data_IF_357498016363
#
_entry.id   IF_357498016363
#
_cell.length_a   1.000
_cell.length_b   1.000
_cell.length_c   1.000
_cell.angle_alpha   90.00
_cell.angle_beta   90.00
_cell.angle_gamma   90.00
#
_symmetry.space_group_name_H-M   'P 1'
#
loop_
_entity.id
_entity.type
_entity.pdbx_description
1 polymer ?
#
# COMPACT_ATOMS: atom_id res chain seq x y z
N UNK A 1 11.36 3.90 -6.62
CA UNK A 1 10.75 4.08 -7.47
C UNK A 1 10.19 3.03 -8.51
N UNK A 2 9.07 4.02 -9.34
CA UNK A 2 7.76 3.47 -9.75
C UNK A 2 8.57 2.49 -11.22
N UNK A 3 7.92 1.41 -11.62
CA UNK A 3 8.32 0.99 -12.57
C UNK A 3 6.92 0.41 -13.72
N UNK A 4 7.14 0.79 -14.85
CA UNK A 4 5.68 0.64 -15.56
C UNK A 4 5.52 -1.10 -15.67
N UNK A 5 4.97 -1.67 -15.57
CA UNK A 5 4.02 -2.79 -16.14
C UNK A 5 3.51 -3.48 -17.28
N UNK A 6 3.94 -3.38 -17.90
CA UNK A 6 2.93 -3.49 -19.01
C UNK A 6 2.87 -5.02 -19.47
N UNK A 7 1.75 -5.61 -19.40
CA UNK A 7 1.30 -7.06 -20.23
C UNK A 7 0.25 -7.06 -21.06
N UNK A 8 -0.30 -8.18 -21.55
CA UNK A 8 -1.67 -8.40 -22.78
C UNK A 8 -2.76 -7.90 -21.87
N UNK A 9 -2.29 -8.26 -20.26
CA UNK A 9 -4.02 -8.24 -19.44
C UNK A 9 -3.94 -7.06 -18.72
N UNK A 10 -3.05 -6.10 -18.29
CA UNK A 10 -2.41 -5.05 -17.33
C UNK A 10 -1.88 -4.29 -17.74
N UNK A 11 -1.83 -2.85 -17.82
CA UNK A 11 -0.85 -1.71 -17.55
C UNK A 11 -0.68 -1.50 -16.46
N UNK A 12 0.07 -1.37 -15.09
CA UNK A 12 0.14 -0.80 -13.72
C UNK A 12 1.51 0.30 -13.68
N UNK A 13 1.22 0.80 -12.97
CA UNK A 13 2.50 1.60 -11.87
C UNK A 13 2.34 0.57 -11.07
N UNK A 14 4.15 -0.06 -10.92
CA UNK A 14 4.32 -0.94 -9.42
C UNK A 14 5.78 0.22 -9.25
N UNK A 15 5.43 0.01 -7.54
CA UNK A 15 6.02 0.99 -7.01
C UNK A 15 6.92 0.17 -5.67
N UNK A 16 8.04 0.20 -5.31
CA UNK A 16 8.57 -0.12 -4.80
C UNK A 16 8.67 0.48 -3.13
N UNK A 17 8.65 0.03 -2.23
CA UNK A 17 8.44 1.02 -0.73
C UNK A 17 9.10 -0.57 0.24
N UNK A 18 10.10 0.15 0.91
CA UNK A 18 10.68 -0.47 1.95
C UNK A 18 9.95 -1.18 3.41
N UNK A 19 10.08 -1.83 3.32
CA UNK A 19 8.74 -2.67 4.63
C UNK A 19 9.57 -2.37 6.22
N UNK A 20 9.23 -1.51 6.62
CA UNK A 20 9.61 -0.83 8.14
C UNK A 20 9.35 -2.30 9.25
N UNK A 21 10.58 -2.12 10.21
CA UNK A 21 10.27 -3.48 11.32
C UNK A 21 10.11 -5.21 10.67
N UNK A 22 10.72 -5.22 9.47
CA UNK A 22 11.10 -6.25 9.06
C UNK A 22 12.56 -6.59 8.74
N UNK A 23 13.14 -7.77 10.05
CA UNK A 23 14.48 -7.73 9.20
C UNK A 23 14.86 -9.38 8.61
N UNK A 24 15.73 -8.94 7.86
CA UNK A 24 16.22 -10.25 7.03
C UNK A 24 15.33 -10.05 5.38
N UNK A 25 15.79 -11.12 4.44
CA UNK A 25 14.94 -11.59 2.91
C UNK A 25 13.80 -11.99 3.00
N UNK A 26 12.76 -11.93 2.50
CA UNK A 26 11.56 -11.96 2.02
C UNK A 26 11.53 -13.51 1.64
N UNK A 27 11.60 -15.06 2.24
CA UNK A 27 11.33 -16.36 1.60
C UNK A 27 10.17 -17.06 2.02
N UNK A 28 10.16 -18.20 1.54
CA UNK A 28 8.63 -19.23 1.56
C UNK A 28 8.43 -19.49 2.82
N UNK A 29 9.57 -19.18 3.97
CA UNK A 29 9.16 -19.42 5.17
C UNK A 29 9.10 -18.64 6.55
N UNK A 30 9.28 -17.55 5.65
CA UNK A 30 9.59 -15.57 6.68
C UNK A 30 9.33 -15.01 5.69
N UNK A 31 7.86 -15.27 5.27
CA UNK A 31 7.40 -13.67 5.12
C UNK A 31 5.82 -13.21 6.00
N UNK A 32 6.31 -12.01 5.85
CA UNK A 32 4.96 -11.41 7.02
C UNK A 32 3.71 -11.28 6.31
N UNK A 33 2.51 -12.11 7.09
CA UNK A 33 1.28 -12.41 6.88
C UNK A 33 0.08 -10.94 6.57
N UNK A 34 0.93 -10.43 7.27
CA UNK A 34 0.30 -8.83 7.52
C UNK A 34 1.13 -7.95 7.31
N UNK A 35 0.88 -6.41 6.42
CA UNK A 35 1.72 -5.64 5.94
C UNK A 35 0.43 -4.68 5.97
N UNK A 36 1.37 -3.29 7.12
CA UNK A 36 0.14 -1.94 7.07
C UNK A 36 0.74 -1.23 5.93
N UNK A 37 0.15 -0.78 4.94
CA UNK A 37 0.40 -0.19 4.06
C UNK A 37 -0.04 1.45 4.11
N UNK A 38 0.45 2.93 4.22
CA UNK A 38 0.13 3.66 4.89
C UNK A 38 0.10 4.67 3.56
N UNK A 39 -0.65 4.86 2.81
CA UNK A 39 -0.72 6.30 1.96
C UNK A 39 -1.93 7.45 2.23
N UNK A 40 -1.46 8.43 1.49
CA UNK A 40 -2.13 9.76 1.44
C UNK A 40 -3.08 10.10 0.03
N UNK A 41 -4.07 10.37 0.26
CA UNK A 41 -5.58 10.25 -0.81
C UNK A 41 -5.56 9.29 -1.13
N UNK A 42 -7.01 9.33 -1.67
CA UNK A 42 -7.38 7.96 -2.20
C UNK A 42 -8.49 7.05 -1.43
N UNK A 43 -8.70 5.72 -1.48
CA UNK A 43 -9.58 5.52 -1.11
C UNK A 43 -9.39 4.52 0.28
N UNK A 44 -10.08 5.32 1.73
CA UNK A 44 -10.20 4.05 2.65
C UNK A 44 -10.62 2.59 2.43
N UNK A 45 -9.63 1.47 3.08
CA UNK A 45 -9.70 0.49 2.89
C UNK A 45 -11.39 -0.04 3.21
N UNK A 46 -11.90 -0.83 2.19
CA UNK A 46 -13.10 -1.35 2.51
C UNK A 46 -14.13 0.36 2.16
N UNK A 47 -13.41 1.16 1.42
CA UNK A 47 -14.67 2.08 1.22
C UNK A 47 -15.50 1.35 -0.01
N UNK A 48 -16.84 2.10 -0.24
CA UNK A 48 -17.40 2.04 -1.12
C UNK A 48 -17.65 3.12 -2.19
N UNK A 49 -17.30 4.07 -1.92
CA UNK A 49 -16.85 5.19 -2.92
C UNK A 49 -16.15 4.85 -4.08
N UNK A 50 -16.25 4.75 -5.18
CA UNK A 50 -15.82 4.15 -6.40
C UNK A 50 -14.89 5.87 -6.88
N UNK A 51 -15.26 6.68 -6.49
CA UNK A 51 -15.18 8.31 -7.72
C UNK A 51 -14.00 8.58 -6.30
N UNK A 52 -12.75 8.57 -6.48
CA UNK A 52 -11.86 9.64 -6.32
C UNK A 52 -10.80 9.75 -7.89
N UNK A 53 -10.33 10.82 -8.42
CA UNK A 53 -9.75 10.73 -9.61
C UNK A 53 -8.48 11.23 -8.96
N UNK A 54 -8.08 10.37 -7.67
CA UNK A 54 -6.87 11.10 -7.23
C UNK A 54 -6.21 9.89 -6.98
N UNK A 55 -4.75 9.49 -7.78
CA UNK A 55 -3.83 8.22 -7.68
C UNK A 55 -3.62 8.30 -6.03
N UNK A 56 -3.44 7.36 -4.91
CA UNK A 56 -3.05 6.99 -4.01
C UNK A 56 -1.87 7.32 -3.80
N UNK A 57 -0.80 8.17 -3.20
CA UNK A 57 0.42 8.39 -2.76
C UNK A 57 1.29 7.21 -1.90
N UNK A 58 1.77 5.79 -2.13
CA UNK A 58 2.15 5.19 -1.30
C UNK A 58 3.26 5.85 -0.07
N UNK A 59 3.14 6.14 0.88
CA UNK A 59 4.12 6.85 1.74
C UNK A 59 5.38 5.73 2.83
N UNK A 60 4.76 4.48 3.05
CA UNK A 60 5.12 3.42 3.61
C UNK A 60 4.46 2.06 3.65
N UNK A 61 5.59 1.66 4.60
CA UNK A 61 4.99 -0.06 4.93
C UNK A 61 5.85 -0.39 5.98
N UNK A 62 4.76 -1.07 6.81
CA UNK A 62 5.20 -1.29 8.37
C UNK A 62 4.72 -2.89 8.72
N UNK A 63 5.47 -3.48 8.94
CA UNK A 63 4.84 -5.39 9.99
C UNK A 63 3.93 -4.70 11.24
N UNK A 64 3.49 -3.66 12.00
CA UNK A 64 3.06 -3.67 12.66
C UNK A 64 1.71 -2.18 12.34
N UNK A 65 0.75 -2.12 12.89
CA UNK A 65 -0.31 -1.13 12.98
C UNK A 65 0.08 -0.14 13.53
N UNK A 66 0.83 -0.53 14.63
CA UNK A 66 1.06 1.05 16.24
C UNK A 66 2.03 1.78 15.24
N UNK A 67 3.00 1.46 14.66
CA UNK A 67 4.20 1.82 13.72
C UNK A 67 3.26 2.82 12.32
N UNK A 68 2.50 2.15 11.96
CA UNK A 68 1.82 2.48 10.59
C UNK A 68 1.09 4.20 11.24
N UNK A 69 0.53 3.83 12.79
CA UNK A 69 -0.62 4.96 12.76
C UNK A 69 0.61 6.12 13.37
N UNK A 70 1.51 5.47 14.26
CA UNK A 70 3.11 6.72 14.82
C UNK A 70 3.38 7.55 13.52
N UNK A 71 3.68 6.77 11.90
CA UNK A 71 3.99 7.50 11.00
C UNK A 71 2.76 8.47 10.65
N UNK A 72 1.74 7.93 10.34
CA UNK A 72 0.77 8.96 10.37
C UNK A 72 0.46 10.27 10.91
N UNK A 73 0.46 10.17 12.52
CA UNK A 73 0.57 11.22 13.41
C UNK A 73 1.10 12.06 13.28
N UNK A 74 2.65 11.39 13.23
CA UNK A 74 3.78 12.15 12.77
C UNK A 74 4.34 13.03 11.69
N UNK A 75 3.56 12.44 10.68
CA UNK A 75 3.44 13.15 9.19
C UNK A 75 2.27 14.22 9.14
N UNK A 76 1.03 14.18 9.91
CA UNK A 76 0.24 15.09 10.21
C UNK A 76 0.56 16.82 10.92
N UNK A 77 1.33 15.89 11.60
CA UNK A 77 2.36 17.34 12.32
C UNK A 77 3.42 18.04 11.67
N UNK A 78 3.67 17.58 10.79
CA UNK A 78 4.97 17.90 9.75
C UNK A 78 4.33 18.89 8.79
N UNK A 79 3.11 18.30 8.14
CA UNK A 79 2.41 18.58 6.89
C UNK A 79 1.73 20.17 7.32
N UNK A 80 2.10 21.53 6.64
CA UNK A 80 1.39 22.67 7.17
C UNK A 80 0.07 22.73 6.58
N UNK A 81 -0.68 23.17 7.22
CA UNK A 81 -2.30 22.92 7.19
C UNK A 81 -2.92 23.64 5.57
N UNK A 82 -2.68 23.42 4.97
CA UNK A 82 -3.09 24.21 3.33
C UNK A 82 -4.25 23.32 2.66
N UNK A 83 -3.79 22.11 2.77
CA UNK A 83 -5.52 21.40 2.47
C UNK A 83 -5.36 20.05 3.27
N UNK A 84 -6.18 19.65 3.56
CA UNK A 84 -6.38 18.44 4.93
C UNK A 84 -5.97 17.50 3.99
N UNK A 85 -4.84 16.99 4.26
CA UNK A 85 -4.44 15.74 3.31
C UNK A 85 -5.00 14.52 3.97
N UNK A 86 -5.37 13.59 3.38
CA UNK A 86 -6.31 12.12 4.06
C UNK A 86 -5.04 11.05 4.16
N UNK A 87 -5.12 10.74 5.13
CA UNK A 87 -3.78 9.38 5.50
C UNK A 87 -5.15 8.00 5.55
N UNK A 88 -4.31 6.96 5.09
CA UNK A 88 -5.20 5.61 5.35
C UNK A 88 -4.67 5.06 5.70
N UNK A 89 -4.48 4.06 6.13
CA UNK A 89 -3.78 2.68 6.56
C UNK A 89 -4.85 1.25 5.99
N UNK A 90 -4.02 0.66 5.41
CA UNK A 90 -4.60 -0.72 4.90
C UNK A 90 -3.99 -2.27 5.25
N UNK A 91 -4.54 -2.91 5.10
CA UNK A 91 -4.14 -3.95 5.92
C UNK A 91 -3.81 -5.14 4.64
N UNK A 92 -3.30 -5.16 4.23
CA UNK A 92 -2.76 -5.91 3.42
C UNK A 92 -1.92 -7.54 3.20
N UNK A 93 -2.18 -8.43 3.15
CA UNK A 93 -1.68 -9.92 2.65
C UNK A 93 -0.62 -10.16 1.75
N UNK A 94 0.28 -10.43 1.92
CA UNK A 94 0.96 -11.26 0.66
C UNK A 94 0.01 -11.78 -0.74
N UNK A 95 0.36 -11.68 -1.78
CA UNK A 95 -0.27 -11.42 -3.03
C UNK A 95 -2.12 -10.75 -3.13
N UNK A 96 -2.12 -9.89 -1.73
CA UNK A 96 -3.67 -8.83 -1.83
C UNK A 96 -3.72 -8.52 -3.15
N UNK A 97 -5.28 -8.72 -3.75
CA UNK A 97 -5.06 -8.18 -5.37
C UNK A 97 -7.00 -7.51 -3.93
N UNK A 98 -7.17 -6.19 -4.41
CA UNK A 98 -8.38 -5.79 -4.47
C UNK A 98 -9.97 -6.22 -4.99
N UNK A 99 -10.96 -6.62 -4.61
CA UNK A 99 -11.85 -7.42 -4.99
C UNK A 99 -11.99 -7.13 -6.81
N UNK A 100 -12.01 -5.94 -7.48
CA UNK A 100 -11.76 -5.18 -8.47
C UNK A 100 -11.04 -6.23 -9.54
N UNK A 101 -9.83 -6.60 -8.78
CA UNK A 101 -8.45 -7.27 -9.56
C UNK A 101 -8.36 -8.76 -9.16
N UNK A 102 -9.03 -9.23 -8.63
CA UNK A 102 -9.32 -10.51 -8.11
C UNK A 102 -9.23 -11.70 -9.44
N UNK A 103 -9.16 -11.46 -11.04
CA UNK A 103 -9.44 -12.03 -11.98
C UNK A 103 -8.24 -11.06 -12.74
N UNK A 104 -7.92 -10.67 -12.67
CA UNK A 104 -7.01 -9.63 -13.27
C UNK A 104 -5.20 -8.92 -12.63
N UNK A 105 -5.05 -9.33 -12.17
CA UNK A 105 -4.26 -9.40 -11.21
C UNK A 105 -3.19 -9.74 -11.98
N UNK A 106 -1.32 -9.09 -11.93
CA UNK A 106 -0.18 -10.06 -12.29
C UNK A 106 -0.41 -10.81 -11.49
N UNK A 107 0.45 -12.06 -12.24
CA UNK A 107 0.56 -13.48 -11.18
C UNK A 107 1.50 -13.31 -10.14
N UNK A 108 0.48 -13.10 -8.72
CA UNK A 108 1.39 -12.83 -8.04
C UNK A 108 2.59 -13.98 -7.39
N UNK A 109 3.80 -13.72 -7.37
CA UNK A 109 4.73 -14.66 -6.92
C UNK A 109 4.79 -15.31 -6.02
N UNK A 110 3.99 -17.01 -6.13
CA UNK A 110 3.96 -17.86 -5.27
C UNK A 110 5.41 -18.00 -4.72
N UNK A 111 6.15 -17.65 -4.11
CA UNK A 111 7.57 -17.81 -3.17
C UNK A 111 7.15 -19.39 -3.06
#
# INVERSE_FOLDING_TARGET
>A
MGEHVDSPRITCWTEEVPLQGWEGKLDKSRFPKLVYLVFREGYAQHSSVRYQEISPDILAAFTTREAAQTDVVSRQKKEPSFLPSEFHIWEVEFGFLTENFRGQGPEIPMY
#
